data_IF_672147019937
#
_entry.id   IF_672147019937
#
_cell.length_a   1.000
_cell.length_b   1.000
_cell.length_c   1.000
_cell.angle_alpha   90.00
_cell.angle_beta   90.00
_cell.angle_gamma   90.00
#
_symmetry.space_group_name_H-M   'P 1'
#
loop_
_entity.id
_entity.type
_entity.pdbx_description
1 polymer ?
#
# COMPACT_ATOMS: atom_id res chain seq x y z
N UNK A 1 -10.58 -49.16 -10.74
CA UNK A 1 -9.66 -48.40 -11.93
C UNK A 1 -10.22 -47.40 -12.17
N UNK A 2 -9.99 -46.30 -11.17
CA UNK A 2 -9.37 -45.34 -11.10
C UNK A 2 -9.18 -44.21 -12.43
N UNK A 3 -9.09 -42.90 -12.59
CA UNK A 3 -9.62 -41.93 -11.11
C UNK A 3 -9.55 -40.69 -11.64
N UNK A 4 -10.54 -39.35 -11.30
CA UNK A 4 -9.79 -37.86 -10.89
C UNK A 4 -10.80 -37.46 -10.99
N UNK A 5 -11.27 -37.71 -9.25
CA UNK A 5 -12.42 -36.42 -8.07
C UNK A 5 -11.48 -35.84 -7.89
N UNK A 6 -10.06 -35.65 -8.19
CA UNK A 6 -9.13 -34.43 -7.37
C UNK A 6 -9.46 -32.80 -7.33
N UNK A 7 -10.66 -32.91 -6.12
CA UNK A 7 -11.28 -31.59 -5.84
C UNK A 7 -10.05 -30.78 -5.78
N UNK A 8 -9.88 -29.72 -6.67
CA UNK A 8 -8.41 -28.25 -5.88
C UNK A 8 -8.77 -28.12 -4.47
N UNK A 9 -8.46 -28.84 -3.81
CA UNK A 9 -8.47 -27.95 -1.92
C UNK A 9 -7.33 -26.93 -2.38
N UNK A 10 -7.76 -25.88 -2.85
CA UNK A 10 -6.98 -24.35 -2.22
C UNK A 10 -6.98 -24.11 -0.97
N UNK A 11 -5.32 -24.38 -0.63
CA UNK A 11 -4.62 -24.71 0.41
C UNK A 11 -4.86 -23.21 0.87
N UNK A 12 -5.41 -23.04 1.99
CA UNK A 12 -5.88 -21.55 2.54
C UNK A 12 -4.57 -20.53 2.85
N UNK A 13 -4.29 -20.00 1.62
CA UNK A 13 -2.86 -19.15 2.03
C UNK A 13 -3.23 -18.55 3.34
N UNK A 14 -2.51 -18.79 4.30
CA UNK A 14 -2.75 -18.26 5.71
C UNK A 14 -1.83 -17.20 6.04
N UNK A 15 -2.03 -15.80 5.20
CA UNK A 15 -1.57 -14.55 5.57
C UNK A 15 -0.92 -14.16 7.06
N UNK A 16 0.19 -14.38 7.76
CA UNK A 16 0.63 -13.95 8.94
C UNK A 16 0.57 -12.64 8.83
N UNK A 17 -0.32 -12.29 9.87
CA UNK A 17 -1.22 -11.04 10.50
C UNK A 17 -0.03 -10.45 11.67
N UNK A 18 0.77 -9.09 11.08
CA UNK A 18 1.61 -8.75 12.40
C UNK A 18 0.95 -7.64 12.95
N UNK A 19 0.20 -7.28 14.50
CA UNK A 19 0.09 -6.39 14.82
C UNK A 19 1.20 -5.60 15.12
N UNK A 20 0.79 -3.92 14.65
CA UNK A 20 1.51 -3.18 14.80
C UNK A 20 0.85 -1.44 15.56
N UNK A 21 1.22 -0.83 16.28
CA UNK A 21 0.73 -0.09 17.55
C UNK A 21 2.10 1.45 16.98
N UNK A 22 1.24 2.29 16.88
CA UNK A 22 1.97 3.59 16.55
C UNK A 22 1.06 4.77 17.16
N UNK A 23 2.17 5.80 17.75
CA UNK A 23 1.57 7.28 17.51
C UNK A 23 1.63 7.57 16.27
N UNK A 24 0.40 8.57 15.90
CA UNK A 24 0.32 9.59 14.76
C UNK A 24 0.24 10.35 15.20
N UNK A 25 0.83 11.64 14.64
CA UNK A 25 0.55 13.05 14.46
C UNK A 25 -0.59 13.39 14.16
N UNK A 26 -1.11 14.40 14.44
CA UNK A 26 -2.82 14.89 14.02
C UNK A 26 -3.04 15.02 12.43
N UNK A 27 -1.88 15.29 12.06
CA UNK A 27 -1.68 15.48 10.23
C UNK A 27 -1.74 14.24 10.08
N UNK A 28 -1.48 13.28 10.41
CA UNK A 28 -0.84 11.53 9.64
C UNK A 28 -2.46 11.24 10.08
N UNK A 29 -2.83 11.60 11.30
CA UNK A 29 -4.60 10.90 11.96
C UNK A 29 -5.56 10.97 10.37
N UNK A 30 -5.70 12.67 10.64
CA UNK A 30 -6.74 13.23 9.25
C UNK A 30 -5.93 12.19 8.11
N UNK A 31 -5.09 12.42 7.50
CA UNK A 31 -4.70 11.84 6.36
C UNK A 31 -4.87 10.10 6.35
N UNK A 32 -4.68 9.91 6.87
CA UNK A 32 -5.25 8.23 7.18
C UNK A 32 -6.99 8.12 7.50
N UNK A 33 -7.81 9.15 8.23
CA UNK A 33 -9.00 9.08 7.69
C UNK A 33 -9.73 9.31 6.42
N UNK A 34 -9.18 10.43 5.85
CA UNK A 34 -9.67 11.01 4.65
C UNK A 34 -9.07 10.20 3.33
N UNK A 35 -8.07 9.32 3.87
CA UNK A 35 -7.65 8.50 2.58
C UNK A 35 -8.92 7.33 2.77
N UNK A 36 -8.95 7.32 4.01
CA UNK A 36 -10.08 5.56 4.23
C UNK A 36 -11.56 6.49 3.43
N UNK A 37 -11.39 7.10 3.76
CA UNK A 37 -12.94 7.91 3.35
C UNK A 37 -13.22 7.84 1.53
N UNK A 38 -12.06 8.81 1.14
CA UNK A 38 -11.78 8.44 -0.22
C UNK A 38 -11.66 7.31 -0.82
N UNK A 39 -11.21 6.26 -0.54
CA UNK A 39 -10.88 4.79 -1.14
C UNK A 39 -11.73 3.85 -0.69
N UNK A 40 -12.77 3.62 0.34
CA UNK A 40 -13.76 2.65 1.56
C UNK A 40 -12.67 1.72 1.91
N UNK A 41 -11.44 2.09 1.69
CA UNK A 41 -10.45 0.85 2.41
C UNK A 41 -10.47 1.15 4.06
N UNK A 42 -10.58 0.11 4.44
CA UNK A 42 -10.28 -0.12 5.98
C UNK A 42 -8.62 0.92 6.68
N UNK A 43 -8.51 1.27 8.02
CA UNK A 43 -7.73 1.77 8.39
C UNK A 43 -6.52 0.81 8.67
N UNK A 44 -6.45 -0.28 8.58
CA UNK A 44 -5.34 -1.68 8.49
C UNK A 44 -5.27 -1.63 6.81
N UNK A 45 -6.09 -1.32 5.66
CA UNK A 45 -5.75 -1.46 4.36
C UNK A 45 -4.32 -0.32 3.96
N UNK A 46 -5.35 0.57 4.15
CA UNK A 46 -5.02 1.78 4.33
C UNK A 46 -3.51 2.28 4.94
N UNK A 47 -3.22 1.63 5.95
CA UNK A 47 -1.58 1.63 6.71
C UNK A 47 -0.65 0.81 6.10
N UNK A 48 -1.03 -0.40 5.63
CA UNK A 48 -0.33 -1.42 4.66
C UNK A 48 -0.21 -0.53 3.64
N UNK A 49 -0.62 0.11 2.89
CA UNK A 49 -0.72 0.44 1.17
C UNK A 49 0.30 1.65 1.39
N UNK A 50 -0.03 2.65 2.44
CA UNK A 50 0.85 3.64 2.87
C UNK A 50 2.47 2.92 2.95
N UNK A 51 2.22 2.30 4.01
CA UNK A 51 3.83 1.68 4.32
C UNK A 51 4.62 0.61 2.67
N UNK A 52 3.58 0.11 2.22
CA UNK A 52 4.64 -0.62 1.11
C UNK A 52 5.18 0.45 -0.39
N UNK A 53 4.07 1.78 -0.65
CA UNK A 53 3.83 2.69 -1.03
C UNK A 53 5.50 3.26 -0.74
N UNK A 54 5.34 3.88 0.63
CA UNK A 54 6.80 4.57 1.12
C UNK A 54 7.96 3.36 1.17
N UNK A 55 7.83 2.53 1.13
CA UNK A 55 9.07 1.47 1.00
C UNK A 55 9.57 1.50 -0.30
N UNK A 56 8.93 1.54 -1.29
CA UNK A 56 9.26 1.88 -3.08
C UNK A 56 9.63 3.16 -3.16
N UNK A 57 8.84 4.17 -2.43
CA UNK A 57 9.43 5.54 -2.63
C UNK A 57 11.15 5.34 -2.73
N UNK A 58 11.37 5.35 -0.81
CA UNK A 58 12.43 5.31 -0.41
C UNK A 58 13.61 4.30 -1.28
N UNK A 59 13.29 3.32 -1.52
CA UNK A 59 14.29 2.37 -2.26
C UNK A 59 14.56 3.11 -3.64
N UNK A 60 13.44 3.69 -4.56
CA UNK A 60 13.63 4.28 -6.12
C UNK A 60 14.91 5.92 -5.72
N UNK A 61 14.43 6.75 -4.53
CA UNK A 61 15.21 7.76 -4.28
C UNK A 61 17.10 6.87 -3.41
N UNK A 62 16.55 6.22 -3.19
CA UNK A 62 17.81 5.38 -2.22
C UNK A 62 18.86 5.29 -4.02
N UNK A 63 18.49 4.29 -4.79
CA UNK A 63 18.90 3.86 -5.58
C UNK A 63 19.06 5.25 -7.00
N UNK A 64 19.23 6.09 -6.69
CA UNK A 64 19.50 7.44 -7.62
C UNK A 64 18.20 8.07 -8.33
N UNK A 65 16.94 7.51 -8.02
CA UNK A 65 15.76 7.57 -9.60
C UNK A 65 15.44 8.72 -8.88
N UNK A 66 14.26 9.27 -9.99
CA UNK A 66 13.28 10.45 -9.55
C UNK A 66 11.86 9.56 -9.78
N UNK A 67 10.91 10.58 -9.04
CA UNK A 67 9.58 10.06 -9.08
C UNK A 67 8.82 11.56 -9.66
N UNK A 68 8.28 10.81 -10.63
CA UNK A 68 7.37 12.20 -11.32
C UNK A 68 5.92 12.12 -10.96
N UNK A 69 4.70 12.80 -11.20
CA UNK A 69 3.52 12.70 -10.88
C UNK A 69 3.20 13.64 -12.53
N UNK A 70 2.38 13.34 -13.07
CA UNK A 70 1.06 14.00 -13.70
C UNK A 70 -0.15 13.88 -13.56
N UNK A 71 -0.48 15.09 -12.73
CA UNK A 71 -2.05 15.27 -12.26
C UNK A 71 -3.22 15.74 -13.22
N UNK A 72 -2.65 16.72 -14.28
CA UNK A 72 -3.20 16.90 -15.67
C UNK A 72 -2.00 16.62 -16.68
N UNK A 73 -3.22 15.90 -17.90
CA UNK A 73 -2.24 15.70 -19.30
C UNK A 73 -1.14 16.75 -19.47
N UNK A 74 0.13 16.42 -20.30
CA UNK A 74 1.52 17.33 -20.32
C UNK A 74 2.01 18.24 -19.22
N UNK A 75 1.53 17.52 -17.87
CA UNK A 75 2.00 18.87 -16.90
C UNK A 75 2.94 17.75 -15.91
N UNK A 76 3.90 17.27 -16.37
CA UNK A 76 4.57 16.47 -15.59
C UNK A 76 5.78 17.22 -14.30
N UNK A 77 5.71 17.00 -12.76
CA UNK A 77 5.83 17.27 -11.69
C UNK A 77 6.78 16.38 -11.04
N UNK A 78 8.13 17.21 -11.03
CA UNK A 78 8.81 15.81 -9.80
C UNK A 78 8.45 16.31 -8.75
N UNK A 79 8.06 15.24 -7.92
CA UNK A 79 7.32 15.03 -6.52
C UNK A 79 9.16 14.86 -5.58
N UNK A 80 8.76 15.70 -4.74
CA UNK A 80 9.80 15.54 -3.48
C UNK A 80 9.50 15.16 -2.38
N UNK A 81 9.31 14.15 -2.23
CA UNK A 81 8.63 13.20 -0.69
C UNK A 81 9.84 13.48 0.33
N UNK A 82 9.58 14.23 1.20
CA UNK A 82 9.72 14.96 2.25
C UNK A 82 9.83 14.03 3.85
#
# INVERSE_FOLDING_TARGET
>A
MTTDAEARQATPVTTKLHRLTVNLTEKAHQALADTAKLTGRSKTDTCNRALIVNAWVEKVIHDGGNIYVEERPGEVQKVKIL
#
